data_IF_656066712165
#
_entry.id   IF_656066712165
#
_cell.length_a   1.000
_cell.length_b   1.000
_cell.length_c   1.000
_cell.angle_alpha   90.00
_cell.angle_beta   90.00
_cell.angle_gamma   90.00
#
_symmetry.space_group_name_H-M   'P 1'
#
loop_
_entity.id
_entity.type
_entity.pdbx_description
1 polymer ?
#
# COMPACT_ATOMS: atom_id res chain seq x y z
N UNK A 1 -8.69 23.81 5.78
CA UNK A 1 -7.92 22.78 7.03
C UNK A 1 -8.17 23.90 8.51
N UNK A 2 -9.44 23.12 9.51
CA UNK A 2 -9.01 24.08 10.49
C UNK A 2 -8.20 23.29 11.21
N UNK A 3 -7.08 23.63 11.81
CA UNK A 3 -6.23 23.11 13.01
C UNK A 3 -6.96 23.71 13.99
N UNK A 4 -7.55 21.97 14.93
CA UNK A 4 -7.99 22.51 16.23
C UNK A 4 -6.39 22.04 17.54
N UNK A 5 -5.90 22.78 17.34
CA UNK A 5 -4.87 22.68 18.03
C UNK A 5 -5.28 23.06 19.30
N UNK A 6 -5.29 22.06 20.65
CA UNK A 6 -5.49 22.32 22.25
C UNK A 6 -3.98 22.91 22.46
N UNK A 7 -4.09 24.00 23.09
CA UNK A 7 -2.69 24.36 23.74
C UNK A 7 -2.30 23.77 25.14
N UNK A 8 -3.12 23.00 25.13
CA UNK A 8 -3.07 21.83 26.87
C UNK A 8 -2.23 20.73 26.44
N UNK A 9 -0.85 20.77 26.98
CA UNK A 9 0.35 19.68 26.99
C UNK A 9 -0.04 18.31 26.17
N UNK A 10 -0.82 18.37 24.95
CA UNK A 10 -0.28 16.93 24.73
C UNK A 10 -0.21 17.55 22.87
N UNK A 11 0.91 17.01 22.94
CA UNK A 11 1.49 17.19 21.31
C UNK A 11 0.94 16.09 20.24
N UNK A 12 -0.34 15.74 20.44
CA UNK A 12 -1.20 14.78 19.32
C UNK A 12 -1.55 16.19 18.55
N UNK A 13 -1.17 15.77 17.27
CA UNK A 13 -2.06 17.00 16.27
C UNK A 13 -2.78 16.01 15.73
N UNK A 14 -4.33 16.47 15.84
CA UNK A 14 -5.68 16.37 15.00
C UNK A 14 -6.42 17.48 14.22
N UNK A 15 -6.21 16.94 12.82
CA UNK A 15 -6.77 17.27 11.44
C UNK A 15 -8.50 16.69 11.38
N UNK A 16 -8.99 17.58 11.11
CA UNK A 16 -10.21 17.86 10.87
C UNK A 16 -10.78 18.17 9.70
N UNK A 17 -10.99 17.15 8.95
CA UNK A 17 -11.88 17.52 7.55
C UNK A 17 -13.26 17.41 7.47
N UNK A 18 -14.23 18.51 7.65
CA UNK A 18 -15.44 18.29 7.70
C UNK A 18 -15.62 17.79 6.36
N UNK A 19 -16.83 16.92 6.15
CA UNK A 19 -17.50 17.24 5.28
C UNK A 19 -18.72 16.87 5.45
N UNK A 20 -19.85 16.99 4.23
CA UNK A 20 -21.15 16.69 3.91
C UNK A 20 -21.52 15.54 2.73
N UNK A 21 -20.14 14.76 2.17
CA UNK A 21 -20.90 13.74 1.48
C UNK A 21 -21.37 12.44 1.76
N UNK A 22 -21.44 11.95 2.89
CA UNK A 22 -22.24 10.99 3.36
C UNK A 22 -22.51 11.27 5.00
N UNK A 23 -23.83 11.18 4.96
CA UNK A 23 -24.52 11.66 6.74
C UNK A 23 -24.08 11.02 7.94
N UNK A 24 -23.69 9.71 7.64
CA UNK A 24 -23.39 8.75 8.63
C UNK A 24 -22.35 7.54 8.48
N UNK A 25 -21.02 8.52 7.82
CA UNK A 25 -19.67 8.50 8.30
C UNK A 25 -18.95 9.30 8.40
N UNK A 26 -17.45 8.99 9.36
CA UNK A 26 -17.03 9.30 9.95
C UNK A 26 -15.28 8.78 9.30
N UNK A 27 -14.61 8.71 8.61
CA UNK A 27 -13.48 8.39 8.45
C UNK A 27 -12.20 8.67 9.86
N UNK A 28 -11.26 7.95 10.40
CA UNK A 28 -10.25 8.32 10.94
C UNK A 28 -9.03 7.74 10.50
N UNK A 29 -7.59 8.59 10.84
CA UNK A 29 -6.68 7.48 10.38
C UNK A 29 -5.55 8.36 11.49
N UNK A 30 -4.95 7.29 12.54
CA UNK A 30 -3.77 8.13 13.43
C UNK A 30 -2.74 7.05 12.83
N UNK A 31 -1.32 8.15 12.67
CA UNK A 31 -0.40 7.72 11.68
C UNK A 31 0.83 8.17 12.37
N UNK A 32 1.79 7.59 12.62
CA UNK A 32 3.21 7.54 13.01
C UNK A 32 4.35 6.97 12.50
N UNK A 33 5.28 7.31 12.45
CA UNK A 33 6.31 7.21 11.56
C UNK A 33 7.25 6.09 12.84
N UNK A 34 7.67 5.14 12.23
CA UNK A 34 8.81 4.32 12.57
C UNK A 34 8.68 2.77 12.15
N UNK A 35 7.12 2.52 12.59
CA UNK A 35 7.15 1.01 12.18
C UNK A 35 7.73 -0.14 12.65
N UNK A 36 7.72 -1.33 11.70
CA UNK A 36 8.61 -2.86 11.42
C UNK A 36 10.20 -2.50 11.14
N UNK A 37 10.69 -1.23 10.59
CA UNK A 37 11.70 -0.99 10.11
C UNK A 37 12.87 -1.02 11.62
N UNK A 38 12.36 -0.44 12.52
CA UNK A 38 13.00 -0.39 14.25
C UNK A 38 13.00 -1.57 14.67
N UNK A 39 12.69 -2.58 14.26
CA UNK A 39 12.99 -3.88 14.77
C UNK A 39 14.05 -4.60 13.89
N UNK A 40 14.79 -5.58 14.59
CA UNK A 40 15.98 -6.13 13.89
C UNK A 40 15.40 -7.24 12.83
N UNK A 41 16.50 -7.56 12.04
CA UNK A 41 16.11 -8.67 11.00
C UNK A 41 15.61 -10.00 11.55
N UNK A 42 16.99 -10.69 12.36
CA UNK A 42 16.34 -11.32 13.52
C UNK A 42 14.72 -11.41 14.39
N UNK A 43 13.89 -10.72 14.22
CA UNK A 43 12.65 -10.49 14.21
C UNK A 43 11.96 -10.80 13.50
N UNK A 44 12.41 -10.64 12.09
CA UNK A 44 11.45 -10.83 10.74
C UNK A 44 9.89 -11.93 11.67
N UNK A 45 10.44 -13.20 12.03
CA UNK A 45 9.29 -14.28 12.41
C UNK A 45 7.93 -13.02 13.11
N UNK A 46 8.05 -12.77 14.05
CA UNK A 46 7.59 -11.72 15.28
C UNK A 46 6.92 -10.62 14.35
N UNK A 47 7.90 -10.28 13.35
CA UNK A 47 7.45 -9.16 12.88
C UNK A 47 5.97 -9.73 11.81
N UNK A 48 6.11 -10.60 10.94
CA UNK A 48 5.03 -11.35 10.75
C UNK A 48 3.46 -11.61 11.50
N UNK A 49 3.73 -11.71 12.27
CA UNK A 49 3.24 -12.60 13.58
C UNK A 49 2.29 -10.93 14.40
N UNK A 50 2.76 -9.53 13.87
CA UNK A 50 1.88 -8.91 14.64
C UNK A 50 0.52 -8.36 14.25
N UNK A 51 -0.05 -9.01 13.41
CA UNK A 51 -1.63 -8.84 13.05
C UNK A 51 -2.78 -9.60 14.55
N UNK A 52 -1.75 -10.91 14.92
CA UNK A 52 -2.28 -11.99 15.57
C UNK A 52 -2.84 -11.23 16.98
N UNK A 53 -2.23 -9.76 16.89
CA UNK A 53 -2.10 -9.15 18.45
C UNK A 53 -3.79 -8.45 18.52
N UNK A 54 -4.50 -8.37 17.16
CA UNK A 54 -6.31 -8.30 17.01
C UNK A 54 -6.89 -9.57 17.67
N UNK A 55 -6.82 -10.62 17.70
CA UNK A 55 -7.34 -11.92 18.00
C UNK A 55 -7.43 -11.85 19.14
N UNK A 56 -6.73 -11.38 19.73
CA UNK A 56 -7.14 -11.28 21.50
C UNK A 56 -8.15 -10.61 21.90
N UNK A 57 -8.77 -9.58 21.04
CA UNK A 57 -9.50 -8.75 21.69
C UNK A 57 -8.68 -7.50 22.12
N UNK A 58 -9.45 -6.55 23.30
CA UNK A 58 -9.14 -5.29 23.57
C UNK A 58 -9.88 -4.79 25.16
N UNK A 59 -9.39 -4.94 25.95
CA UNK A 59 -9.38 -5.05 27.65
C UNK A 59 -9.79 -5.65 27.93
N UNK A 60 -11.01 -6.01 28.63
CA UNK A 60 -11.62 -7.29 29.23
C UNK A 60 -12.41 -7.93 28.02
N UNK A 61 -12.31 -7.62 27.00
CA UNK A 61 -13.14 -8.28 25.89
C UNK A 61 -12.83 -8.96 24.82
N UNK A 62 -12.96 -10.46 24.92
CA UNK A 62 -12.43 -11.25 23.87
C UNK A 62 -12.57 -10.47 22.36
N UNK A 63 -12.34 -11.28 21.24
CA UNK A 63 -12.53 -10.42 19.95
C UNK A 63 -13.87 -10.78 19.83
N UNK A 64 -14.66 -12.20 20.23
CA UNK A 64 -16.05 -12.24 19.85
C UNK A 64 -16.57 -12.12 20.92
N UNK A 65 -16.66 -11.62 22.52
CA UNK A 65 -17.22 -10.37 23.22
C UNK A 65 -17.44 -9.23 22.65
N UNK A 66 -16.05 -8.91 22.40
CA UNK A 66 -16.12 -7.34 21.52
C UNK A 66 -16.96 -7.08 20.73
N UNK A 67 -17.11 -8.11 19.31
CA UNK A 67 -18.20 -8.20 18.42
C UNK A 67 -19.77 -8.42 18.85
N UNK A 68 -19.84 -8.84 19.54
CA UNK A 68 -21.30 -8.82 20.39
C UNK A 68 -21.52 -7.48 21.26
N UNK A 69 -20.70 -6.75 22.00
CA UNK A 69 -20.83 -5.39 22.75
C UNK A 69 -21.18 -4.31 21.19
N UNK A 70 -20.87 -4.72 20.49
CA UNK A 70 -20.19 -3.92 19.42
C UNK A 70 -21.87 -3.99 19.00
N UNK A 71 -22.41 -4.96 18.82
CA UNK A 71 -23.80 -5.29 18.16
C UNK A 71 -24.29 -4.44 18.14
N UNK A 72 -24.74 -3.89 16.86
CA UNK A 72 -25.70 -2.68 16.36
C UNK A 72 -25.05 -0.70 16.24
N UNK A 73 -23.88 -0.68 16.56
CA UNK A 73 -23.22 -0.02 16.41
C UNK A 73 -22.44 0.11 15.06
N UNK A 74 -22.28 1.24 14.16
CA UNK A 74 -21.43 1.26 13.14
C UNK A 74 -20.61 2.43 13.86
N UNK A 75 -19.64 1.50 14.27
CA UNK A 75 -18.19 1.53 14.59
C UNK A 75 -16.83 0.52 15.28
N UNK A 76 -15.69 0.85 13.88
CA UNK A 76 -14.84 0.04 13.74
C UNK A 76 -13.80 0.62 14.12
N UNK A 77 -12.65 -0.14 14.90
CA UNK A 77 -11.16 0.57 14.67
C UNK A 77 -10.12 -1.29 14.43
N UNK A 78 -9.00 -0.24 13.53
CA UNK A 78 -8.38 -1.50 13.20
C UNK A 78 -7.09 -0.61 13.55
N UNK A 79 -5.68 -1.44 13.26
CA UNK A 79 -4.62 -0.95 13.16
C UNK A 79 -3.37 -1.80 12.16
N UNK A 80 -2.40 -1.34 12.18
CA UNK A 80 -1.29 -1.73 11.22
C UNK A 80 0.21 -1.42 11.38
N UNK A 81 0.64 -2.31 11.58
CA UNK A 81 2.39 -2.10 11.35
C UNK A 81 2.98 -2.15 10.60
N UNK A 82 3.22 -1.35 9.27
CA UNK A 82 3.66 -1.40 8.16
C UNK A 82 5.71 -1.14 8.36
N UNK A 83 6.10 -1.36 7.35
CA UNK A 83 7.62 -1.50 7.48
C UNK A 83 8.05 -0.11 7.79
N UNK A 84 7.54 1.28 7.34
CA UNK A 84 7.91 2.74 7.70
C UNK A 84 6.78 3.35 8.94
N UNK A 85 5.56 2.99 9.16
CA UNK A 85 4.38 3.48 9.82
C UNK A 85 3.82 2.46 10.66
N UNK A 86 3.40 2.98 11.72
CA UNK A 86 2.36 2.22 12.59
C UNK A 86 1.57 3.47 12.21
N UNK A 87 0.03 2.71 12.08
CA UNK A 87 -1.29 3.25 12.30
C UNK A 87 -2.74 2.55 12.87
N UNK A 88 -3.48 3.40 13.52
CA UNK A 88 -4.98 3.16 13.45
C UNK A 88 -5.72 3.64 12.76
N UNK A 89 -6.68 3.06 11.95
CA UNK A 89 -7.55 3.18 11.09
C UNK A 89 -9.14 3.11 12.10
N UNK A 90 -10.04 3.67 11.79
CA UNK A 90 -11.26 4.10 11.95
C UNK A 90 -12.37 4.29 11.19
N UNK A 91 -13.42 3.78 11.37
CA UNK A 91 -14.96 4.33 11.20
C UNK A 91 -16.19 4.19 11.44
N UNK A 92 -16.73 5.33 11.68
CA UNK A 92 -18.05 5.32 11.96
C UNK A 92 -19.48 5.96 11.38
N UNK A 93 -20.21 6.20 12.27
CA UNK A 93 -21.47 7.07 12.30
C UNK A 93 -20.85 8.12 13.61
N UNK A 94 -21.91 8.81 13.25
CA UNK A 94 -21.08 10.36 13.66
C UNK A 94 -22.15 9.78 15.15
N UNK A 95 -22.92 9.17 15.81
CA UNK A 95 -24.15 9.13 16.53
C UNK A 95 -22.73 7.62 17.53
N UNK A 96 -22.19 6.99 16.20
CA UNK A 96 -21.32 6.09 17.33
C UNK A 96 -19.27 6.49 17.70
N UNK A 97 -19.61 8.01 17.01
CA UNK A 97 -18.09 8.58 17.33
C UNK A 97 -17.11 8.54 18.63
N UNK A 98 -17.81 8.41 19.60
CA UNK A 98 -16.88 8.15 21.23
C UNK A 98 -16.99 6.28 21.09
N UNK A 99 -17.48 5.71 20.36
CA UNK A 99 -17.26 4.20 20.69
C UNK A 99 -16.03 3.85 19.53
N UNK A 100 -16.50 4.57 18.85
CA UNK A 100 -15.04 5.01 18.02
C UNK A 100 -13.40 5.04 18.69
N UNK A 101 -13.65 6.13 19.47
CA UNK A 101 -12.73 6.98 20.27
C UNK A 101 -12.22 5.71 21.50
N UNK A 102 -13.23 5.10 22.04
CA UNK A 102 -12.75 3.97 23.11
C UNK A 102 -12.35 3.01 22.66
N UNK A 103 -12.55 2.51 21.45
CA UNK A 103 -11.87 1.34 20.67
C UNK A 103 -10.44 1.69 20.32
N UNK A 104 -10.09 3.17 19.89
CA UNK A 104 -8.83 3.53 19.50
C UNK A 104 -8.62 3.80 21.06
N UNK A 105 -8.82 4.61 22.11
CA UNK A 105 -7.88 4.27 23.47
C UNK A 105 -7.51 2.96 23.73
N UNK A 106 -8.17 1.77 24.01
CA UNK A 106 -8.13 0.27 23.79
C UNK A 106 -6.74 -0.03 23.05
N UNK A 107 -7.02 0.63 21.96
CA UNK A 107 -5.82 -0.28 20.75
C UNK A 107 -4.78 0.09 21.59
N UNK A 108 -4.42 1.36 21.54
CA UNK A 108 -3.18 2.43 21.97
C UNK A 108 -2.91 1.78 23.64
N UNK A 109 -3.84 1.08 24.28
CA UNK A 109 -3.53 1.17 26.00
C UNK A 109 -3.77 -0.47 26.49
N UNK A 110 -5.13 -0.99 25.98
CA UNK A 110 -5.09 -2.43 26.46
C UNK A 110 -5.56 -3.60 25.22
N UNK A 111 -4.53 -3.75 24.78
CA UNK A 111 -4.14 -5.34 23.52
C UNK A 111 -4.46 -6.56 24.87
N UNK A 112 -5.26 -7.23 24.21
CA UNK A 112 -5.58 -8.12 24.96
C UNK A 112 -4.74 -9.43 25.12
N UNK A 113 -3.82 -10.30 25.32
CA UNK A 113 -3.63 -11.34 25.75
C UNK A 113 -4.50 -12.64 25.31
N UNK A 114 -4.46 -13.19 24.26
CA UNK A 114 -5.04 -14.27 24.03
C UNK A 114 -4.37 -15.91 23.86
N UNK A 115 -3.76 -16.75 24.46
CA UNK A 115 -2.88 -17.60 23.72
C UNK A 115 -3.68 -18.72 23.21
N UNK A 116 -5.18 -18.97 23.28
CA UNK A 116 -5.51 -19.93 22.51
C UNK A 116 -6.36 -19.52 20.85
N UNK A 117 -6.71 -18.03 21.03
CA UNK A 117 -6.62 -17.10 19.65
C UNK A 117 -4.99 -17.39 19.06
N UNK A 118 -4.35 -17.28 19.68
CA UNK A 118 -2.88 -17.29 19.22
C UNK A 118 -2.46 -18.67 18.54
N UNK A 119 -2.53 -19.47 19.25
CA UNK A 119 -2.54 -20.95 18.68
C UNK A 119 -3.90 -21.24 17.66
N UNK A 120 -4.80 -20.60 17.72
CA UNK A 120 -5.88 -21.15 16.30
C UNK A 120 -5.27 -20.04 15.90
N UNK A 121 -4.71 -19.05 15.71
CA UNK A 121 -4.16 -18.27 14.39
C UNK A 121 -2.51 -18.61 13.77
N UNK A 122 -1.84 -19.64 14.86
CA UNK A 122 -0.92 -20.24 13.54
C UNK A 122 -0.80 -21.55 13.49
N UNK A 123 -2.03 -22.28 13.80
CA UNK A 123 -2.60 -23.42 13.00
C UNK A 123 -3.48 -22.93 11.81
N UNK A 124 -3.72 -21.92 12.00
CA UNK A 124 -4.74 -21.06 10.18
C UNK A 124 -3.82 -20.92 9.44
N UNK A 125 -2.50 -19.96 10.10
CA UNK A 125 -1.76 -19.66 9.18
C UNK A 125 -0.72 -20.31 8.49
N UNK A 126 -0.19 -21.66 9.21
CA UNK A 126 0.39 -22.54 8.79
C UNK A 126 -0.06 -23.25 7.41
N UNK A 127 -1.06 -23.34 7.73
CA UNK A 127 -2.45 -24.72 7.00
C UNK A 127 -1.87 -23.56 5.38
N UNK A 128 -2.36 -22.12 5.86
CA UNK A 128 -2.51 -20.84 4.46
C UNK A 128 -1.38 -21.11 4.03
N UNK A 129 -0.10 -21.04 4.49
CA UNK A 129 1.24 -21.16 3.89
C UNK A 129 1.55 -22.05 3.29
N UNK A 130 1.25 -23.34 3.66
CA UNK A 130 1.31 -24.58 3.21
C UNK A 130 0.23 -24.88 1.66
N UNK A 131 -0.79 -24.20 1.78
CA UNK A 131 -1.52 -23.99 0.62
C UNK A 131 -0.88 -23.07 -0.41
N UNK A 132 -0.41 -21.77 0.05
CA UNK A 132 0.35 -20.96 -0.85
C UNK A 132 1.47 -21.45 -1.80
N UNK A 133 2.30 -22.49 -0.86
CA UNK A 133 3.73 -22.80 -1.38
C UNK A 133 2.76 -24.04 -3.04
N UNK A 134 1.75 -24.63 -2.87
CA UNK A 134 1.07 -25.35 -3.99
C UNK A 134 0.61 -24.20 -4.68
N UNK A 135 0.38 -23.44 -4.48
CA UNK A 135 0.33 -22.48 -5.94
C UNK A 135 0.84 -21.48 -6.46
N UNK A 136 0.85 -21.84 -8.36
CA UNK A 136 1.85 -21.24 -9.01
C UNK A 136 1.72 -19.69 -8.56
N UNK A 137 0.81 -19.29 -8.76
CA UNK A 137 0.79 -17.81 -8.60
C UNK A 137 1.40 -17.20 -7.51
N UNK A 138 1.47 -17.67 -6.22
CA UNK A 138 2.26 -17.73 -5.07
C UNK A 138 4.21 -17.87 -4.89
N UNK A 139 4.05 -19.24 -5.80
CA UNK A 139 5.77 -19.51 -6.42
C UNK A 139 5.97 -18.39 -7.30
N UNK A 140 5.31 -17.33 -8.34
CA UNK A 140 5.57 -16.72 -9.59
C UNK A 140 5.63 -15.02 -8.79
N UNK A 141 4.69 -15.05 -7.17
CA UNK A 141 5.19 -13.42 -6.49
C UNK A 141 6.42 -13.95 -6.18
N UNK A 142 6.71 -14.90 -5.23
CA UNK A 142 7.60 -14.88 -4.38
C UNK A 142 9.11 -15.00 -5.76
N UNK A 143 8.59 -15.26 -6.81
CA UNK A 143 9.67 -15.28 -7.70
C UNK A 143 10.35 -13.81 -8.40
N UNK A 144 8.95 -12.96 -8.36
CA UNK A 144 9.33 -11.85 -8.49
C UNK A 144 9.87 -10.70 -6.96
N UNK A 145 9.11 -11.00 -5.92
CA UNK A 145 9.93 -10.59 -4.82
C UNK A 145 11.64 -10.80 -5.03
N UNK A 146 11.59 -12.08 -5.02
CA UNK A 146 13.18 -12.50 -4.93
C UNK A 146 13.76 -12.21 -5.71
N UNK A 147 13.68 -11.73 -6.99
CA UNK A 147 14.97 -11.58 -7.61
C UNK A 147 14.37 -9.74 -7.82
N UNK A 148 13.64 -8.94 -7.52
CA UNK A 148 13.92 -7.89 -7.20
C UNK A 148 14.80 -7.21 -6.48
N UNK A 149 14.76 -7.89 -5.31
CA UNK A 149 15.00 -7.89 -4.09
C UNK A 149 16.35 -8.32 -3.60
N UNK A 150 16.90 -9.08 -4.34
CA UNK A 150 17.79 -10.07 -4.31
C UNK A 150 18.03 -11.28 -3.12
N UNK A 151 16.46 -11.66 -2.77
CA UNK A 151 16.47 -12.21 -1.86
C UNK A 151 16.58 -11.66 -0.48
N UNK A 152 16.32 -10.41 -0.11
CA UNK A 152 16.33 -9.46 1.17
C UNK A 152 15.58 -9.83 2.10
N UNK A 153 15.84 -10.89 3.19
CA UNK A 153 15.08 -11.22 4.24
C UNK A 153 13.90 -10.65 4.42
N UNK A 154 13.63 -9.55 4.81
CA UNK A 154 12.71 -8.54 4.91
C UNK A 154 12.09 -8.54 3.93
N UNK A 155 11.75 -9.03 2.53
CA UNK A 155 11.10 -8.97 1.38
C UNK A 155 10.37 -10.54 1.37
N UNK A 156 10.92 -11.53 1.79
CA UNK A 156 10.81 -13.07 1.74
C UNK A 156 9.31 -13.15 2.50
N UNK A 157 8.63 -13.78 1.64
CA UNK A 157 7.04 -14.38 2.25
C UNK A 157 7.49 -15.65 3.30
N UNK A 158 7.03 -15.18 4.58
CA UNK A 158 6.69 -16.23 5.98
C UNK A 158 6.73 -17.89 5.01
N UNK A 159 7.76 -18.79 5.32
CA UNK A 159 7.21 -19.94 5.23
C UNK A 159 6.55 -20.64 6.38
N UNK A 160 5.72 -21.76 6.24
CA UNK A 160 4.97 -22.61 6.61
C UNK A 160 5.60 -23.14 8.31
N UNK A 161 7.08 -23.31 8.47
CA UNK A 161 7.71 -24.09 8.96
C UNK A 161 8.20 -22.80 10.00
N UNK A 162 7.96 -21.69 9.72
CA UNK A 162 8.69 -20.92 10.46
C UNK A 162 7.65 -20.35 11.21
N UNK A 163 6.35 -20.60 11.30
CA UNK A 163 4.93 -20.17 11.96
C UNK A 163 5.54 -20.71 13.38
N UNK A 164 5.70 -22.06 13.42
CA UNK A 164 6.19 -22.19 14.92
C UNK A 164 6.93 -21.80 16.24
N UNK A 165 8.02 -21.33 15.14
CA UNK A 165 8.90 -20.50 15.48
C UNK A 165 8.35 -18.63 16.39
N UNK A 166 6.98 -18.47 16.14
CA UNK A 166 6.69 -17.82 16.80
C UNK A 166 6.62 -17.34 17.92
N UNK A 167 7.31 -15.83 18.69
CA UNK A 167 6.87 -16.41 20.03
C UNK A 167 5.92 -14.86 20.28
N UNK A 168 4.44 -15.18 20.88
CA UNK A 168 3.88 -14.34 21.52
C UNK A 168 3.99 -13.28 22.45
N UNK A 169 5.33 -13.26 23.52
CA UNK A 169 5.31 -12.41 24.45
C UNK A 169 6.44 -11.43 23.84
N UNK A 170 7.10 -11.70 22.56
CA UNK A 170 8.03 -10.74 21.57
C UNK A 170 6.56 -10.36 20.40
N UNK A 171 6.24 -10.77 20.07
CA UNK A 171 5.02 -10.03 19.27
C UNK A 171 3.86 -8.90 20.00
N UNK A 172 3.62 -9.74 21.59
CA UNK A 172 2.93 -8.41 22.51
C UNK A 172 3.84 -7.37 22.79
N UNK A 173 5.05 -6.99 22.88
CA UNK A 173 5.74 -6.61 23.19
C UNK A 173 6.28 -5.28 22.29
N UNK A 174 6.32 -5.96 20.84
CA UNK A 174 6.65 -5.27 19.38
C UNK A 174 5.59 -4.09 19.25
N UNK A 175 4.41 -4.65 19.68
CA UNK A 175 2.80 -4.07 19.33
C UNK A 175 3.15 -2.65 20.11
N UNK A 176 3.58 -3.54 21.46
CA UNK A 176 2.80 -2.42 22.65
C UNK A 176 3.99 -1.22 22.59
N UNK A 177 5.80 -1.70 22.11
CA UNK A 177 6.53 -0.50 21.78
C UNK A 177 6.01 0.33 20.83
N UNK A 178 5.14 0.07 19.60
CA UNK A 178 4.94 0.23 18.40
C UNK A 178 3.84 1.97 18.85
N UNK A 179 2.41 1.46 19.77
CA UNK A 179 2.00 1.90 20.25
C UNK A 179 1.84 2.47 21.66
N UNK A 180 3.24 2.49 22.39
CA UNK A 180 3.21 2.86 24.03
C UNK A 180 3.53 4.85 23.98
N UNK A 181 3.47 5.08 22.76
CA UNK A 181 3.54 6.97 23.10
C UNK A 181 2.95 7.01 21.43
N UNK A 182 1.69 7.93 21.95
CA UNK A 182 1.16 8.88 21.20
C UNK A 182 1.38 10.44 20.94
N UNK A 183 2.68 10.64 21.46
CA UNK A 183 2.89 11.83 20.83
C UNK A 183 3.63 12.67 19.97
N UNK A 184 4.00 11.43 19.11
CA UNK A 184 4.09 11.36 17.26
C UNK A 184 3.52 11.49 16.62
N UNK A 185 1.80 10.80 16.66
CA UNK A 185 0.56 10.27 16.01
C UNK A 185 0.32 11.70 15.65
N UNK A 186 -0.15 11.54 14.28
CA UNK A 186 -1.37 12.71 13.89
C UNK A 186 -1.90 11.92 13.41
N UNK A 187 -3.43 12.50 14.13
CA UNK A 187 -4.78 11.92 13.68
C UNK A 187 -5.69 12.51 12.84
N UNK A 188 -5.97 11.71 11.61
CA UNK A 188 -6.98 12.33 10.50
C UNK A 188 -8.26 12.40 11.06
N UNK A 189 -9.27 13.28 10.98
CA UNK A 189 -10.86 12.77 10.81
C UNK A 189 -11.71 13.64 9.80
N UNK A 190 -11.93 12.68 8.61
CA UNK A 190 -12.91 13.29 7.36
C UNK A 190 -14.34 12.81 7.87
N UNK A 191 -15.22 13.55 7.21
CA UNK A 191 -16.20 13.14 7.12
C UNK A 191 -17.44 14.54 7.81
N UNK A 192 -18.45 13.27 8.00
CA UNK A 192 -20.01 14.58 8.60
C UNK A 192 -19.30 14.45 10.42
N UNK A 193 -18.53 15.66 10.58
CA UNK A 193 -17.83 15.50 11.72
C UNK A 193 -18.13 16.85 12.36
N UNK A 194 -19.17 17.23 13.28
CA UNK A 194 -19.54 18.34 14.36
C UNK A 194 -18.63 18.82 15.43
N UNK A 195 -17.42 19.31 15.08
CA UNK A 195 -16.26 19.87 15.83
C UNK A 195 -16.51 20.45 17.14
N UNK A 196 -17.20 20.69 17.92
CA UNK A 196 -17.68 21.17 19.34
C UNK A 196 -18.65 20.18 19.44
N UNK A 197 -19.02 19.19 18.84
CA UNK A 197 -19.25 18.15 19.69
C UNK A 197 -18.35 17.04 20.21
N UNK A 198 -17.39 16.56 18.90
CA UNK A 198 -16.13 15.85 19.31
C UNK A 198 -15.03 16.34 19.59
N UNK A 199 -15.38 17.31 19.94
CA UNK A 199 -13.51 18.11 20.89
C UNK A 199 -13.77 17.57 21.91
N UNK A 200 -14.65 17.57 23.41
CA UNK A 200 -14.71 16.90 24.47
C UNK A 200 -14.35 15.59 24.54
N UNK A 201 -14.52 14.88 23.71
CA UNK A 201 -14.15 13.20 23.29
C UNK A 201 -12.74 13.22 22.97
N UNK A 202 -12.69 14.06 21.46
CA UNK A 202 -10.84 13.72 21.37
C UNK A 202 -10.11 14.11 22.67
N UNK A 203 -10.22 15.18 23.52
CA UNK A 203 -9.62 15.55 25.04
C UNK A 203 -9.94 14.43 25.45
N UNK A 204 -10.72 13.99 25.58
CA UNK A 204 -10.86 12.91 26.85
C UNK A 204 -10.28 11.57 26.45
N UNK A 205 -10.12 10.97 25.67
CA UNK A 205 -9.70 9.78 24.62
C UNK A 205 -8.29 9.96 24.24
N UNK A 206 -8.36 10.85 23.03
CA UNK A 206 -7.05 10.79 22.61
C UNK A 206 -5.66 11.45 22.96
N UNK A 207 -6.62 12.42 23.89
CA UNK A 207 -6.04 13.34 24.68
C UNK A 207 -5.24 12.71 26.16
N UNK A 208 -5.37 11.71 26.29
CA UNK A 208 -5.45 10.79 27.65
C UNK A 208 -4.37 9.20 27.12
N UNK A 209 -3.95 9.17 25.68
CA UNK A 209 -3.16 8.30 25.08
C UNK A 209 -1.86 8.46 26.07
N UNK A 210 -0.76 6.80 26.46
CA UNK A 210 0.07 7.70 26.92
C UNK A 210 1.31 8.80 26.04
N UNK A 211 1.96 9.23 26.78
CA UNK A 211 2.95 9.74 26.21
C UNK A 211 4.67 10.24 26.93
N UNK A 212 5.55 9.73 25.62
CA UNK A 212 7.04 9.57 26.71
C UNK A 212 7.63 10.85 25.78
N UNK A 213 7.09 11.30 24.63
CA UNK A 213 8.04 12.42 23.89
C UNK A 213 8.93 11.56 23.07
N UNK A 214 8.57 10.45 22.68
CA UNK A 214 9.70 9.88 21.56
C UNK A 214 9.80 10.49 20.31
N UNK A 215 10.14 10.56 19.85
CA UNK A 215 10.64 11.19 18.48
C UNK A 215 11.47 9.91 17.65
N UNK A 216 10.30 9.45 16.82
CA UNK A 216 10.97 8.42 15.75
C UNK A 216 10.75 8.67 14.40
N UNK A 217 11.19 7.91 13.77
CA UNK A 217 11.25 8.12 12.08
C UNK A 217 11.88 6.59 11.58
N UNK A 218 11.55 6.21 10.58
CA UNK A 218 11.78 4.54 10.14
C UNK A 218 13.37 4.81 9.89
N UNK A 219 13.99 3.60 10.10
CA UNK A 219 15.05 2.90 9.40
C UNK A 219 15.41 2.80 8.51
N UNK A 220 15.87 3.05 7.85
CA UNK A 220 16.21 2.48 6.17
C UNK A 220 17.52 0.77 6.44
N UNK A 221 16.27 -0.32 6.17
CA UNK A 221 16.90 -1.49 6.31
C UNK A 221 17.80 -1.84 5.31
N UNK A 222 18.13 -0.59 3.86
CA UNK A 222 18.91 -1.04 2.76
C UNK A 222 17.87 -2.02 1.81
N UNK A 223 16.96 -2.03 1.90
CA UNK A 223 16.07 -2.98 0.67
C UNK A 223 16.06 -2.28 -0.80
N UNK A 224 17.27 -2.60 -0.82
CA UNK A 224 17.41 -2.21 -2.50
C UNK A 224 16.66 -3.18 -4.09
N UNK A 225 16.46 -2.32 -4.93
CA UNK A 225 16.03 -3.17 -6.05
C UNK A 225 17.27 -3.17 -6.97
N UNK A 226 16.98 -4.53 -7.23
CA UNK A 226 17.86 -4.98 -8.19
C UNK A 226 18.27 -3.91 -9.34
N UNK A 227 19.41 -3.99 -9.51
CA UNK A 227 19.89 -2.78 -10.81
C UNK A 227 20.26 -3.60 -12.35
N UNK A 228 20.36 -3.09 -13.03
CA UNK A 228 21.01 -3.75 -14.52
C UNK A 228 19.95 -4.27 -14.83
N UNK A 229 19.91 -5.00 -15.90
CA UNK A 229 19.28 -5.91 -17.06
C UNK A 229 19.25 -7.44 -16.59
N UNK A 230 18.03 -7.79 -16.41
CA UNK A 230 18.12 -9.33 -15.57
C UNK A 230 16.78 -10.14 -15.84
N UNK A 231 17.21 -11.22 -16.25
CA UNK A 231 16.15 -12.13 -16.86
C UNK A 231 16.15 -13.46 -15.76
N UNK A 232 15.14 -13.27 -15.42
CA UNK A 232 14.70 -15.10 -14.65
C UNK A 232 13.49 -15.78 -15.15
N UNK A 233 13.66 -16.81 -15.55
CA UNK A 233 12.95 -18.12 -15.70
C UNK A 233 12.76 -19.45 -15.41
N UNK A 234 11.79 -19.96 -15.30
CA UNK A 234 11.35 -20.96 -14.49
C UNK A 234 10.37 -21.66 -14.75
N UNK A 235 10.14 -23.23 -14.56
CA UNK A 235 8.92 -24.10 -14.95
C UNK A 235 8.48 -24.35 -13.66
N UNK A 236 7.02 -23.95 -13.93
CA UNK A 236 6.09 -24.79 -12.78
C UNK A 236 5.10 -25.13 -13.39
N UNK A 237 4.33 -26.47 -13.53
CA UNK A 237 3.33 -26.89 -14.12
C UNK A 237 2.23 -26.38 -13.69
N UNK A 238 1.36 -26.44 -14.51
CA UNK A 238 -0.25 -25.61 -14.48
C UNK A 238 -0.93 -27.06 -14.90
N UNK A 239 -2.16 -26.68 -14.62
CA UNK A 239 -3.15 -27.11 -14.91
C UNK A 239 -3.45 -27.01 -16.72
N UNK A 240 -3.72 -25.48 -16.92
CA UNK A 240 -3.88 -25.10 -18.41
C UNK A 240 -2.10 -24.44 -18.84
N UNK A 241 -1.60 -25.07 -19.93
CA UNK A 241 -0.22 -24.74 -20.28
C UNK A 241 -0.09 -22.67 -20.75
N UNK A 242 0.56 -22.03 -19.68
CA UNK A 242 0.60 -20.85 -19.78
C UNK A 242 1.94 -20.44 -19.68
N UNK A 243 2.55 -19.13 -20.04
CA UNK A 243 3.29 -18.47 -19.49
C UNK A 243 2.90 -17.18 -18.54
N UNK A 244 3.47 -17.13 -17.13
CA UNK A 244 3.16 -15.40 -16.91
C UNK A 244 4.45 -14.33 -17.06
N UNK A 245 3.99 -13.90 -17.14
CA UNK A 245 4.87 -12.65 -17.22
C UNK A 245 5.33 -11.34 -16.00
N UNK A 246 6.50 -10.99 -15.86
CA UNK A 246 6.63 -9.93 -15.18
C UNK A 246 7.67 -9.16 -15.51
N UNK A 247 7.80 -7.56 -15.55
CA UNK A 247 9.03 -7.00 -16.47
C UNK A 247 8.56 -5.63 -15.68
N UNK A 248 9.41 -4.86 -15.21
CA UNK A 248 9.54 -3.79 -14.30
C UNK A 248 10.95 -3.11 -14.80
N UNK A 249 10.73 -2.10 -15.19
CA UNK A 249 11.38 -0.72 -15.41
C UNK A 249 11.96 -0.26 -13.99
N UNK A 250 12.76 0.60 -13.28
CA UNK A 250 12.96 1.18 -12.19
C UNK A 250 14.00 2.46 -12.35
N UNK A 251 13.68 3.92 -11.53
CA UNK A 251 15.27 4.35 -11.94
C UNK A 251 14.57 5.48 -10.69
N UNK A 252 15.91 6.49 -10.45
CA UNK A 252 15.95 7.41 -9.49
C UNK A 252 14.85 8.41 -10.67
N UNK A 253 13.81 8.75 -9.26
CA UNK A 253 13.20 9.75 -10.07
C UNK A 253 12.71 11.10 -8.84
N UNK A 254 12.77 12.18 -8.92
CA UNK A 254 12.14 13.51 -7.75
C UNK A 254 10.38 12.46 -7.77
N UNK A 255 10.28 12.87 -6.01
CA UNK A 255 8.63 12.41 -5.72
C UNK A 255 8.51 14.06 -5.88
N UNK A 256 7.49 14.35 -6.59
CA UNK A 256 6.92 15.67 -7.04
C UNK A 256 5.54 15.50 -7.36
N UNK A 257 4.50 15.90 -7.67
CA UNK A 257 3.37 15.83 -7.86
C UNK A 257 3.04 15.89 -9.46
N UNK A 258 4.09 16.74 -9.87
CA UNK A 258 4.00 15.98 -11.55
C UNK A 258 4.60 15.12 -12.08
N UNK A 259 5.72 14.46 -11.35
CA UNK A 259 6.05 13.24 -12.05
C UNK A 259 5.19 12.04 -11.85
N UNK A 260 4.63 12.23 -10.30
CA UNK A 260 3.34 10.89 -10.06
C UNK A 260 2.54 11.16 -11.62
N UNK A 261 1.92 12.50 -11.42
CA UNK A 261 0.99 12.33 -12.78
C UNK A 261 1.61 11.72 -13.82
N UNK A 262 2.91 12.44 -14.09
CA UNK A 262 3.78 11.76 -15.59
C UNK A 262 3.31 10.46 -15.56
N UNK A 263 3.63 9.69 -14.41
CA UNK A 263 3.80 8.44 -13.66
C UNK A 263 2.50 7.44 -14.01
N UNK A 264 1.24 8.34 -13.54
CA UNK A 264 0.03 7.81 -13.97
C UNK A 264 -0.41 8.18 -15.15
N UNK A 265 -0.12 9.12 -16.06
CA UNK A 265 -0.15 8.76 -17.35
C UNK A 265 0.76 8.27 -18.18
N UNK A 266 1.64 7.72 -17.88
CA UNK A 266 2.57 6.67 -18.53
C UNK A 266 1.81 5.18 -18.98
N UNK A 267 1.79 5.16 -17.34
CA UNK A 267 1.00 3.34 -17.65
C UNK A 267 -0.40 3.54 -17.95
N UNK A 268 -0.93 4.37 -17.95
CA UNK A 268 -2.30 4.37 -18.58
C UNK A 268 -2.22 4.67 -20.35
N UNK A 269 -1.71 5.45 -20.78
CA UNK A 269 -1.45 5.59 -22.33
C UNK A 269 -0.36 4.32 -22.89
N UNK A 270 0.39 3.38 -21.89
CA UNK A 270 0.54 2.04 -22.40
C UNK A 270 -0.19 1.04 -22.23
N UNK A 271 -1.19 1.33 -21.06
CA UNK A 271 -2.60 0.32 -21.21
C UNK A 271 -2.61 0.43 -22.43
N UNK A 272 -3.44 1.46 -22.74
CA UNK A 272 -3.99 1.85 -24.34
C UNK A 272 -3.39 0.65 -25.88
N UNK A 273 -2.15 1.63 -25.67
CA UNK A 273 -0.93 0.98 -26.83
C UNK A 273 -1.15 -0.92 -26.30
N UNK A 274 -0.67 -1.14 -25.70
CA UNK A 274 -0.54 -2.84 -25.23
C UNK A 274 -2.22 -3.28 -25.25
N UNK A 275 -3.78 -2.70 -25.05
CA UNK A 275 -4.61 -3.41 -25.48
C UNK A 275 -4.90 -3.16 -27.00
N UNK A 276 -4.80 -2.22 -27.72
CA UNK A 276 -4.58 -2.69 -29.32
C UNK A 276 -3.73 -3.49 -29.89
N UNK A 277 -2.44 -2.78 -29.24
CA UNK A 277 -0.81 -4.02 -29.97
C UNK A 277 -1.26 -5.40 -29.76
N UNK A 278 -1.16 -5.84 -28.25
CA UNK A 278 -0.89 -6.87 -27.81
C UNK A 278 -2.13 -7.96 -27.76
N UNK A 279 -3.73 -7.17 -27.40
CA UNK A 279 -5.14 -8.03 -27.13
C UNK A 279 -5.60 -8.09 -28.43
N UNK A 280 -5.94 -6.76 -28.94
CA UNK A 280 -6.83 -7.09 -30.03
C UNK A 280 -5.91 -7.64 -31.56
N UNK A 281 -4.48 -6.61 -32.29
CA UNK A 281 -4.32 -7.13 -32.89
C UNK A 281 -3.95 -8.72 -33.16
N UNK A 282 -2.98 -9.24 -32.00
CA UNK A 282 -2.62 -10.45 -31.44
C UNK A 282 -3.12 -11.49 -31.25
N UNK A 283 -3.96 -11.60 -30.23
CA UNK A 283 -5.11 -12.24 -29.63
C UNK A 283 -4.29 -13.47 -28.60
N UNK A 284 -3.39 -12.88 -27.94
CA UNK A 284 -2.03 -13.83 -27.63
C UNK A 284 -2.45 -13.80 -26.55
N UNK A 285 -2.92 -13.11 -25.92
CA UNK A 285 -3.02 -12.94 -24.01
C UNK A 285 -4.41 -12.01 -23.71
N UNK A 286 -4.79 -12.24 -22.45
CA UNK A 286 -6.54 -11.10 -21.76
C UNK A 286 -6.26 -9.97 -21.47
N UNK A 287 -4.72 -9.44 -21.10
CA UNK A 287 -4.34 -8.32 -21.02
C UNK A 287 -3.43 -8.09 -21.04
N UNK A 288 -2.70 -7.05 -21.23
CA UNK A 288 -1.43 -6.61 -20.67
C UNK A 288 -1.65 -5.26 -19.97
N UNK A 289 -1.16 -5.69 -18.27
CA UNK A 289 -1.64 -4.57 -17.55
C UNK A 289 -0.19 -3.54 -16.78
N UNK A 290 0.22 -2.69 -17.27
CA UNK A 290 0.83 -1.50 -16.98
C UNK A 290 0.71 -0.98 -15.00
N UNK A 291 1.28 -0.56 -14.89
CA UNK A 291 1.45 -0.07 -13.22
C UNK A 291 2.44 0.26 -13.10
N UNK A 292 2.37 2.18 -13.09
CA UNK A 292 3.38 2.97 -12.69
C UNK A 292 3.39 3.47 -11.14
N UNK A 293 4.33 3.77 -10.57
CA UNK A 293 4.57 4.36 -8.89
C UNK A 293 6.11 5.03 -8.66
N UNK A 294 5.22 6.55 -8.10
CA UNK A 294 6.54 6.59 -7.41
C UNK A 294 6.39 6.40 -6.26
N UNK A 295 8.06 6.28 -5.43
CA UNK A 295 8.42 5.67 -3.83
C UNK A 295 9.11 7.42 -3.88
N UNK A 296 9.05 7.55 -2.27
CA UNK A 296 9.83 8.53 -1.61
C UNK A 296 10.71 7.59 -1.16
N UNK A 297 10.82 6.87 -0.25
CA UNK A 297 11.29 6.54 0.86
C UNK A 297 11.71 5.12 0.78
N UNK A 298 12.79 4.65 1.04
CA UNK A 298 13.94 5.51 1.61
C UNK A 298 14.94 6.50 0.78
N UNK A 299 14.34 5.77 -1.04
CA UNK A 299 14.95 6.40 -1.77
C UNK A 299 13.88 6.94 -2.69
N UNK A 300 14.17 8.13 -3.36
CA UNK A 300 13.16 8.87 -4.49
C UNK A 300 13.67 7.93 -5.66
N UNK A 301 12.12 7.51 -6.38
CA UNK A 301 12.27 6.41 -7.39
C UNK A 301 10.84 6.35 -8.36
N UNK A 302 11.04 6.06 -9.24
CA UNK A 302 9.81 5.82 -10.26
C UNK A 302 9.54 4.10 -10.43
N UNK A 303 9.08 2.93 -10.60
CA UNK A 303 8.97 2.06 -10.62
C UNK A 303 7.76 1.89 -11.82
N UNK A 304 7.99 1.45 -12.82
CA UNK A 304 6.94 0.73 -14.34
C UNK A 304 6.96 -0.48 -14.00
N UNK A 305 5.95 -1.50 -13.96
CA UNK A 305 5.83 -2.66 -13.85
C UNK A 305 4.58 -3.35 -14.50
N UNK A 306 5.03 -4.16 -15.57
CA UNK A 306 3.79 -5.09 -16.37
C UNK A 306 3.53 -5.88 -16.04
N UNK A 307 2.66 -6.45 -16.34
CA UNK A 307 2.06 -8.18 -16.24
C UNK A 307 1.39 -8.35 -16.96
N UNK A 308 1.23 -9.54 -17.91
CA UNK A 308 0.65 -10.14 -18.69
C UNK A 308 0.77 -11.58 -18.63
N UNK A 309 0.17 -12.61 -19.03
CA UNK A 309 0.06 -14.20 -19.42
C UNK A 309 -0.28 -14.12 -20.77
N UNK A 310 0.74 -15.65 -21.63
CA UNK A 310 -0.08 -15.92 -22.47
C UNK A 310 -0.18 -17.39 -22.95
N UNK A 311 -0.30 -18.01 -24.42
CA UNK A 311 0.05 -19.53 -24.61
C UNK A 311 1.72 -19.67 -24.65
N UNK A 312 2.43 -21.02 -24.19
CA UNK A 312 3.93 -20.71 -24.54
C UNK A 312 4.38 -20.69 -25.87
N UNK A 313 3.53 -21.55 -26.72
CA UNK A 313 3.84 -20.75 -28.25
C UNK A 313 4.07 -19.59 -28.99
N UNK A 314 3.51 -18.33 -28.04
CA UNK A 314 2.80 -16.85 -28.48
C UNK A 314 4.03 -16.10 -27.54
N UNK A 315 4.94 -16.66 -26.57
CA UNK A 315 5.47 -15.93 -25.57
C UNK A 315 6.61 -14.80 -26.35
N UNK A 316 7.65 -15.68 -27.18
CA UNK A 316 8.74 -15.09 -27.40
C UNK A 316 7.61 -13.28 -28.02
N UNK A 317 7.18 -13.92 -29.75
CA UNK A 317 6.64 -12.94 -30.33
C UNK A 317 5.88 -11.62 -29.46
N UNK A 318 5.34 -11.98 -28.23
CA UNK A 318 4.30 -10.89 -27.04
C UNK A 318 5.41 -10.39 -26.89
N UNK A 319 6.51 -10.88 -26.31
CA UNK A 319 7.56 -10.10 -25.43
C UNK A 319 8.18 -8.96 -25.84
N UNK A 320 8.43 -9.90 -27.57
CA UNK A 320 9.11 -8.77 -27.96
C UNK A 320 8.58 -7.17 -28.46
N UNK A 321 6.98 -7.45 -29.36
CA UNK A 321 6.32 -6.44 -29.26
C UNK A 321 5.97 -5.79 -28.11
N UNK A 322 6.18 -6.33 -26.25
CA UNK A 322 5.78 -5.30 -25.09
C UNK A 322 7.32 -4.71 -25.19
N UNK A 323 8.29 -5.03 -25.59
CA UNK A 323 9.53 -4.37 -25.40
C UNK A 323 9.72 -3.24 -26.37
N UNK A 324 9.57 -3.43 -27.49
CA UNK A 324 9.53 -2.65 -28.35
C UNK A 324 8.27 -1.43 -28.70
N UNK A 325 6.77 -1.86 -27.91
CA UNK A 325 6.06 -1.08 -28.13
C UNK A 325 6.55 0.14 -26.55
N UNK A 326 6.96 -0.46 -25.80
CA UNK A 326 8.01 0.16 -24.47
C UNK A 326 8.97 1.05 -24.82
N UNK A 327 9.85 0.82 -25.91
CA UNK A 327 10.76 1.58 -26.22
C UNK A 327 10.25 2.74 -27.24
N UNK A 328 9.26 2.11 -28.14
CA UNK A 328 8.39 2.90 -28.80
C UNK A 328 8.15 4.47 -28.34
N UNK A 329 7.12 3.83 -27.46
CA UNK A 329 6.34 5.05 -26.42
C UNK A 329 7.95 5.71 -25.83
N UNK A 330 8.81 5.73 -25.24
CA UNK A 330 9.85 6.36 -24.61
C UNK A 330 10.44 7.69 -25.45
N UNK A 331 10.83 6.55 -27.32
CA UNK A 331 11.75 7.31 -27.70
C UNK A 331 10.39 8.40 -28.53
N UNK A 332 9.55 8.55 -29.04
CA UNK A 332 8.43 9.16 -29.41
C UNK A 332 7.38 9.99 -28.61
N UNK A 333 7.04 9.01 -27.49
CA UNK A 333 5.80 9.45 -26.65
C UNK A 333 4.34 9.15 -27.09
N UNK A 334 3.35 9.60 -26.53
CA UNK A 334 1.95 9.18 -27.18
C UNK A 334 1.83 9.88 -28.09
N UNK A 335 0.38 9.48 -29.09
CA UNK A 335 -0.16 10.42 -29.86
C UNK A 335 -0.76 11.46 -29.44
N UNK A 336 -1.38 12.67 -29.93
CA UNK A 336 -2.05 14.17 -29.33
C UNK A 336 -3.34 13.45 -28.29
N UNK A 337 -4.07 12.54 -29.46
CA UNK A 337 -5.27 12.21 -28.95
C UNK A 337 -5.54 11.17 -28.10
N UNK A 338 -4.87 10.28 -27.82
CA UNK A 338 -4.48 9.29 -26.69
C UNK A 338 -4.40 9.93 -25.00
N UNK A 339 -3.16 11.02 -25.43
CA UNK A 339 -2.74 12.29 -24.42
C UNK A 339 -3.68 12.43 -23.95
N UNK A 340 -5.03 13.50 -25.23
CA UNK A 340 -6.10 14.24 -24.30
C UNK A 340 -7.25 13.34 -23.87
N UNK A 341 -7.11 12.04 -24.09
CA UNK A 341 -8.42 11.28 -23.67
C UNK A 341 -8.14 10.62 -22.51
N UNK A 342 -6.40 10.41 -22.12
CA UNK A 342 -6.62 9.74 -20.51
C UNK A 342 -6.13 11.55 -19.59
N UNK A 343 -5.69 12.86 -20.31
CA UNK A 343 -6.24 13.93 -19.31
C UNK A 343 -7.71 14.08 -18.64
N UNK A 344 -8.84 14.04 -19.97
CA UNK A 344 -9.56 14.22 -19.37
C UNK A 344 -10.26 12.58 -18.62
N UNK A 345 -10.28 11.66 -18.82
CA UNK A 345 -10.54 10.53 -17.63
C UNK A 345 -9.92 11.06 -16.44
N UNK A 346 -8.26 11.46 -16.10
CA UNK A 346 -7.97 11.98 -14.87
C UNK A 346 -8.29 12.92 -13.79
N UNK A 347 -8.89 13.92 -14.63
CA UNK A 347 -9.75 15.04 -14.46
C UNK A 347 -11.02 14.99 -14.60
N UNK A 348 -11.74 13.71 -14.89
CA UNK A 348 -13.18 13.57 -14.14
C UNK A 348 -12.80 12.66 -13.27
N UNK A 349 -11.91 11.76 -13.30
CA UNK A 349 -11.96 10.45 -12.00
C UNK A 349 -11.25 11.86 -10.87
N UNK A 350 -10.37 12.58 -10.86
CA UNK A 350 -10.53 13.37 -9.78
C UNK A 350 -11.47 14.49 -9.43
N UNK A 351 -12.19 14.76 -9.84
CA UNK A 351 -13.42 15.45 -9.51
C UNK A 351 -14.94 14.49 -8.91
N UNK A 352 -14.61 13.00 -9.08
CA UNK A 352 -15.25 12.16 -8.35
C UNK A 352 -14.76 11.66 -7.17
N UNK A 353 -13.78 11.51 -7.08
CA UNK A 353 -12.44 11.98 -6.13
C UNK A 353 -12.67 12.66 -4.92
N UNK A 354 -12.77 14.00 -5.15
CA UNK A 354 -13.02 15.16 -4.12
C UNK A 354 -14.16 15.14 -3.47
N UNK A 355 -15.25 14.75 -3.81
CA UNK A 355 -16.22 13.88 -3.46
C UNK A 355 -16.91 12.84 -2.25
N UNK A 356 -15.25 12.22 -1.95
CA UNK A 356 -15.36 10.86 -1.52
C UNK A 356 -14.09 11.09 -0.33
N UNK A 357 -14.95 10.71 1.05
CA UNK A 357 -13.92 11.36 2.60
C UNK A 357 -12.84 10.78 2.70
N UNK A 358 -12.68 8.56 1.94
CA UNK A 358 -11.75 8.34 1.71
C UNK A 358 -10.21 8.59 0.71
N UNK A 359 -11.14 9.56 0.32
CA UNK A 359 -9.87 10.29 -1.40
C UNK A 359 -9.04 11.47 -0.01
N UNK A 360 -10.23 12.04 0.60
CA UNK A 360 -9.43 13.34 1.40
C UNK A 360 -9.00 12.67 2.57
N UNK A 361 -8.77 11.55 2.77
CA UNK A 361 -8.31 11.18 4.44
C UNK A 361 -6.58 10.39 3.87
N UNK A 362 -6.65 9.86 2.80
CA UNK A 362 -5.51 9.19 2.10
C UNK A 362 -4.57 10.62 1.67
N UNK A 363 -5.03 11.79 1.01
CA UNK A 363 -4.37 12.36 0.65
C UNK A 363 -4.18 13.60 1.50
N UNK A 364 -4.40 13.55 2.61
CA UNK A 364 -3.90 14.29 4.00
C UNK A 364 -2.96 13.34 4.54
N UNK A 365 -2.93 12.06 5.11
CA UNK A 365 -1.84 11.43 5.30
C UNK A 365 -0.92 11.33 4.45
N UNK A 366 -0.75 10.88 2.81
CA UNK A 366 -0.05 11.32 2.30
C UNK A 366 0.86 12.52 1.77
N UNK A 367 0.25 13.67 1.89
CA UNK A 367 0.52 14.85 2.55
C UNK A 367 1.74 15.10 3.72
N UNK A 368 0.96 14.40 4.72
CA UNK A 368 1.91 14.56 6.10
C UNK A 368 2.93 13.40 5.96
N UNK A 369 3.21 12.52 5.14
CA UNK A 369 4.54 11.02 4.82
C UNK A 369 5.04 11.87 3.85
N UNK A 370 4.53 12.50 3.06
CA UNK A 370 5.56 13.31 1.41
C UNK A 370 6.14 14.46 1.69
N UNK A 371 4.99 15.28 2.47
CA UNK A 371 5.25 16.91 2.28
C UNK A 371 4.74 17.50 0.96
N UNK A 372 4.19 16.52 0.18
CA UNK A 372 3.55 17.07 -1.45
C UNK A 372 2.20 16.64 -1.13
N UNK A 373 1.74 17.91 -1.25
CA UNK A 373 0.17 17.95 -1.79
C UNK A 373 -0.39 17.41 -2.96
N UNK A 374 -1.28 16.04 -2.64
CA UNK A 374 -1.28 15.58 -3.90
C UNK A 374 -2.58 16.18 -4.52
N UNK A 375 -3.42 16.84 -4.23
CA UNK A 375 -4.73 17.73 -4.80
C UNK A 375 -4.67 18.87 -5.60
N UNK A 376 -3.64 20.22 -4.51
CA UNK A 376 -4.07 21.37 -4.94
C UNK A 376 -2.45 21.30 -6.07
N UNK A 377 -2.95 22.15 -7.28
CA UNK A 377 -2.42 22.40 -8.58
C UNK A 377 -2.57 21.55 -9.17
N UNK A 378 -3.73 20.19 -9.27
CA UNK A 378 -3.40 18.89 -9.93
C UNK A 378 -4.35 18.95 -10.96
N UNK A 379 -5.11 19.52 -11.26
CA UNK A 379 -5.78 20.13 -12.62
C UNK A 379 -5.09 20.80 -13.52
N UNK A 380 -4.33 21.99 -12.98
CA UNK A 380 -3.66 22.46 -13.65
C UNK A 380 -1.86 21.65 -14.47
N UNK A 381 -1.67 21.40 -13.60
CA UNK A 381 -0.07 20.28 -13.98
C UNK A 381 -0.98 19.39 -15.05
N UNK A 382 -1.80 18.40 -14.51
CA UNK A 382 -2.64 17.82 -16.19
C UNK A 382 -2.82 18.08 -17.12
N UNK A 383 -3.62 19.34 -17.14
CA UNK A 383 -3.47 20.23 -18.32
C UNK A 383 -2.70 20.75 -19.04
N UNK A 384 -1.45 21.07 -18.38
CA UNK A 384 -0.34 21.51 -19.09
C UNK A 384 0.77 20.46 -19.23
N UNK A 385 0.81 19.16 -19.18
CA UNK A 385 1.63 18.25 -19.66
C UNK A 385 1.43 17.85 -21.24
N UNK A 386 2.60 17.71 -21.93
CA UNK A 386 2.49 17.91 -23.17
C UNK A 386 2.68 16.52 -23.44
N UNK A 387 2.97 16.04 -24.69
CA UNK A 387 3.40 14.58 -25.35
C UNK A 387 4.95 14.82 -25.43
N UNK A 388 5.41 15.61 -25.34
CA UNK A 388 6.79 15.55 -24.81
C UNK A 388 7.14 15.65 -23.45
N UNK A 389 6.61 16.10 -22.92
CA UNK A 389 6.90 15.36 -21.21
C UNK A 389 6.83 14.06 -21.02
N UNK A 390 5.76 14.11 -20.83
CA UNK A 390 4.88 11.89 -21.26
C UNK A 390 6.75 11.36 -21.92
N UNK A 391 6.55 11.66 -23.17
CA UNK A 391 8.34 11.10 -23.76
C UNK A 391 9.58 11.42 -22.95
N UNK A 392 9.26 12.17 -22.69
CA UNK A 392 11.32 12.78 -21.97
C UNK A 392 11.01 12.02 -20.67
N UNK A 393 9.76 11.80 -19.63
CA UNK A 393 9.37 11.05 -18.48
C UNK A 393 9.64 9.31 -18.58
N UNK A 394 9.07 9.17 -19.91
CA UNK A 394 9.74 7.22 -19.79
C UNK A 394 10.88 7.08 -20.53
N UNK A 395 11.48 7.99 -21.09
CA UNK A 395 12.51 7.90 -22.02
C UNK A 395 13.89 7.99 -20.92
N UNK A 396 13.46 9.19 -19.22
CA UNK A 396 14.13 9.30 -18.72
C UNK A 396 14.15 7.66 -17.62
N UNK A 397 13.16 7.13 -17.69
CA UNK A 397 13.16 5.93 -16.93
C UNK A 397 13.83 4.64 -17.66
N UNK A 398 13.53 4.72 -18.89
CA UNK A 398 14.15 3.28 -19.60
C UNK A 398 15.10 3.64 -19.68
N UNK A 399 16.11 4.82 -20.19
CA UNK A 399 17.52 4.82 -20.21
C UNK A 399 18.54 4.54 -19.28
N UNK A 400 18.06 4.61 -17.70
CA UNK A 400 18.64 3.90 -16.40
C UNK A 400 18.85 2.32 -16.70
N UNK A 401 18.37 1.91 -17.63
CA UNK A 401 18.74 0.25 -17.76
C UNK A 401 18.58 -0.24 -16.99
N UNK A 402 17.58 -0.44 -16.19
CA UNK A 402 17.21 -1.07 -14.65
C UNK A 402 15.91 -1.92 -14.93
N UNK A 403 15.85 -3.04 -15.69
CA UNK A 403 14.53 -3.69 -16.31
C UNK A 403 15.06 -5.28 -15.94
N UNK A 404 14.03 -5.69 -14.95
CA UNK A 404 14.13 -7.16 -14.57
C UNK A 404 12.21 -7.43 -15.31
N UNK A 405 12.87 -8.91 -16.03
CA UNK A 405 12.17 -9.80 -16.18
C UNK A 405 11.85 -11.12 -15.24
N UNK A 406 10.61 -11.54 -14.89
CA UNK A 406 10.44 -12.64 -14.55
C UNK A 406 9.43 -13.31 -15.44
N UNK A 407 9.77 -14.76 -15.92
CA UNK A 407 8.98 -15.42 -16.51
C UNK A 407 8.75 -16.69 -15.94
N UNK A 408 7.88 -17.13 -15.30
CA UNK A 408 7.19 -18.70 -15.29
C UNK A 408 6.46 -19.14 -16.48
N UNK A 409 6.50 -20.70 -16.81
CA UNK A 409 6.58 -21.27 -17.96
C UNK A 409 5.71 -22.52 -17.15
N UNK A 410 4.64 -22.69 -17.53
CA UNK A 410 4.20 -24.41 -17.97
C UNK A 410 3.87 -24.54 -19.05
N UNK A 411 5.02 -25.53 -19.55
CA UNK A 411 5.01 -26.20 -20.70
C UNK A 411 3.66 -26.94 -20.99
N UNK A 412 3.61 -27.19 -22.17
CA UNK A 412 2.27 -28.47 -22.71
C UNK A 412 2.83 -29.66 -22.07
N UNK A 413 1.85 -30.45 -21.06
CA UNK A 413 1.69 -31.96 -20.76
C UNK A 413 2.37 -32.66 -22.11
N UNK A 414 3.84 -34.11 -22.09
CA UNK A 414 4.03 -34.36 -23.12
C UNK A 414 2.47 -35.79 -23.04
#
# INVERSE_FOLDING_TARGET
LRLVGSEMCIRDRVIIKKTDFKADEIRMKGVSMGGSSLFPDSEIININGLDAVALGGLGNFSAIELEKVLAGKKASVNYGIGDKTEAVTGSCSPKDFETMMQLTYLTFTAPRRDDNAFASYKNRSKAELQNMDLNPSSSFSDSITSTLYMKHPRTLRMKADMVDKMDYDKILSMYQDRFKDASDFTFILVGNVDVEAVKPLIESYLGSLPSINRKETFKDNHIEMRKGIYKNEFIRQQETPKVNNFISYSGTCAYTLRNDILMSMTDQLLNLIYTEKVREDEGGTYGVYPMGQLVKYPTERAVLQIFFNTAPDKQDKLMKIIYAEAETFAKNGPDEASLNKVKEYMLKKHNENLKENGYWLNSIDEYLYTGINPIKDYEQIVNEITVKDVQKFANELLKQKNQITVSMISPEKK
#
